data_IF_781267614609
#
_entry.id   IF_781267614609
#
_cell.length_a   1.000
_cell.length_b   1.000
_cell.length_c   1.000
_cell.angle_alpha   90.00
_cell.angle_beta   90.00
_cell.angle_gamma   90.00
#
_symmetry.space_group_name_H-M   'P 1'
#
loop_
_entity.id
_entity.type
_entity.pdbx_description
1 polymer ?
#
# COMPACT_ATOMS: atom_id res chain seq x y z
N UNK A 1 -1.22 -23.69 2.99
CA UNK A 1 -0.42 -22.30 1.94
C UNK A 1 -1.02 -21.32 2.86
N UNK A 2 -0.25 -20.16 2.98
CA UNK A 2 -0.40 -19.09 3.97
C UNK A 2 -1.17 -18.18 2.95
N UNK A 3 -2.58 -17.77 3.05
CA UNK A 3 -3.58 -16.81 2.42
C UNK A 3 -3.49 -15.25 3.13
N UNK A 4 -2.64 -14.52 2.57
CA UNK A 4 -2.76 -13.18 3.41
C UNK A 4 -4.40 -12.15 3.19
N UNK A 5 -4.75 -11.80 4.40
CA UNK A 5 -5.70 -11.04 4.31
C UNK A 5 -5.52 -9.50 3.67
N UNK A 6 -4.51 -9.04 4.29
CA UNK A 6 -3.66 -7.86 3.56
C UNK A 6 -2.12 -7.63 3.29
N UNK A 7 -1.72 -7.27 2.46
CA UNK A 7 -0.17 -7.35 1.79
C UNK A 7 -0.13 -5.31 1.94
N UNK A 8 1.11 -5.53 2.44
CA UNK A 8 1.87 -3.69 2.53
C UNK A 8 3.50 -4.02 1.16
N UNK A 9 3.26 -3.71 0.07
CA UNK A 9 4.42 -3.76 -0.11
C UNK A 9 5.24 -2.23 -0.62
N UNK A 10 6.21 -2.70 0.12
CA UNK A 10 7.31 -0.70 0.48
C UNK A 10 8.71 -0.91 -0.49
N UNK A 11 8.51 -0.07 -1.60
CA UNK A 11 9.57 0.98 -2.25
C UNK A 11 9.28 2.11 -2.18
N UNK A 12 10.42 3.04 -2.08
CA UNK A 12 10.80 4.12 -3.00
C UNK A 12 10.71 5.25 -4.19
N UNK A 13 10.62 6.47 -4.10
CA UNK A 13 11.52 6.96 -5.29
C UNK A 13 10.32 8.13 -5.84
N UNK A 14 8.51 6.93 -5.75
CA UNK A 14 7.94 7.99 -6.61
C UNK A 14 6.74 9.09 -6.06
N UNK A 15 6.72 8.83 -4.46
CA UNK A 15 5.88 9.92 -3.68
C UNK A 15 4.61 9.44 -3.71
N UNK A 16 4.00 7.90 -4.00
CA UNK A 16 2.39 7.67 -4.71
C UNK A 16 2.55 6.32 -3.33
N UNK A 17 1.01 6.21 -3.31
CA UNK A 17 0.68 4.71 -3.24
C UNK A 17 -0.33 4.21 -4.01
N UNK A 18 -0.72 3.13 -4.71
CA UNK A 18 -1.06 2.34 -5.46
C UNK A 18 -1.76 1.04 -4.91
N UNK A 19 -2.78 0.94 -5.44
CA UNK A 19 -3.49 -0.30 -4.85
C UNK A 19 -5.26 -0.27 -4.54
N UNK A 20 -5.01 -0.99 -3.00
CA UNK A 20 -6.72 -0.74 -2.46
C UNK A 20 -7.08 0.74 -1.83
N UNK A 21 -8.28 1.27 -2.79
CA UNK A 21 -8.46 2.41 -2.16
C UNK A 21 -8.35 3.35 -0.71
N UNK A 22 -9.05 1.73 -0.03
CA UNK A 22 -8.52 2.80 1.49
C UNK A 22 -7.58 2.59 1.72
N UNK A 23 -6.49 1.23 1.54
CA UNK A 23 -5.29 1.45 1.68
C UNK A 23 -4.40 2.91 1.46
N UNK A 24 -4.88 2.93 -0.11
CA UNK A 24 -4.16 4.37 -0.73
C UNK A 24 -4.28 5.58 0.28
N UNK A 25 -5.41 6.03 0.75
CA UNK A 25 -5.90 6.81 1.36
C UNK A 25 -5.25 7.07 2.83
N UNK A 26 -5.48 5.68 3.76
CA UNK A 26 -4.83 5.60 4.46
C UNK A 26 -3.02 6.44 4.91
N UNK A 27 -2.71 5.42 3.66
CA UNK A 27 -0.89 5.75 3.49
C UNK A 27 -1.01 6.96 3.17
N UNK A 28 -1.05 7.51 2.03
CA UNK A 28 -1.14 8.62 1.41
C UNK A 28 -1.20 9.98 2.65
N UNK A 29 -2.15 9.69 3.40
CA UNK A 29 -2.72 10.91 4.14
C UNK A 29 -1.83 10.57 5.45
N UNK A 30 -1.37 9.50 5.82
CA UNK A 30 -0.86 9.42 7.08
C UNK A 30 0.96 9.93 7.14
N UNK A 31 1.37 9.61 5.54
CA UNK A 31 2.99 9.58 5.72
C UNK A 31 2.99 11.35 3.87
N UNK A 32 1.58 11.44 4.25
CA UNK A 32 1.88 12.69 3.54
C UNK A 32 2.10 12.74 1.82
N UNK A 33 1.68 11.38 1.25
CA UNK A 33 2.20 11.70 0.01
C UNK A 33 1.21 11.65 -1.13
N UNK A 34 1.96 12.51 -2.10
CA UNK A 34 1.27 13.65 -3.04
C UNK A 34 0.40 12.91 -3.82
N UNK A 35 0.97 11.51 -4.67
CA UNK A 35 0.00 10.85 -5.96
C UNK A 35 -0.42 9.76 -5.32
N UNK A 36 -2.24 9.75 -5.12
CA UNK A 36 -2.99 8.54 -4.84
C UNK A 36 -3.28 8.00 -6.23
N UNK A 37 -3.28 6.74 -6.18
CA UNK A 37 -3.26 5.50 -7.30
C UNK A 37 -4.36 4.57 -6.81
N UNK A 38 -5.90 4.58 -6.77
CA UNK A 38 -6.58 3.80 -6.26
C UNK A 38 -6.94 2.55 -7.59
N UNK A 39 -7.20 1.90 -7.42
CA UNK A 39 -7.44 0.81 -8.28
C UNK A 39 -6.86 0.39 -9.10
N UNK A 40 -5.52 0.40 -9.33
CA UNK A 40 -4.11 0.01 -10.00
C UNK A 40 -3.59 -1.45 -8.86
N UNK A 41 -2.94 -2.12 -9.80
CA UNK A 41 -2.91 -3.56 -9.46
C UNK A 41 -1.19 -3.36 -9.99
N UNK A 42 -0.64 -3.26 -11.19
CA UNK A 42 -0.15 -3.68 -12.12
C UNK A 42 0.04 -5.17 -12.36
N UNK A 43 -1.08 -5.76 -12.81
CA UNK A 43 -1.22 -7.30 -12.80
C UNK A 43 -0.53 -7.62 -14.32
N UNK A 44 -0.18 -6.73 -15.27
CA UNK A 44 0.08 -7.02 -16.30
C UNK A 44 1.96 -6.84 -16.12
N UNK A 45 1.98 -6.04 -14.85
CA UNK A 45 4.02 -5.76 -15.13
C UNK A 45 4.63 -7.05 -14.02
N UNK A 46 3.75 -7.56 -13.37
CA UNK A 46 4.17 -9.09 -12.56
C UNK A 46 4.26 -8.56 -11.18
N UNK A 47 3.72 -7.27 -10.63
CA UNK A 47 3.49 -6.69 -9.52
C UNK A 47 3.22 -7.42 -8.22
N UNK A 48 4.20 -7.87 -7.52
CA UNK A 48 3.13 -8.41 -6.31
C UNK A 48 2.19 -7.99 -5.73
N UNK A 49 1.65 -6.71 -5.18
CA UNK A 49 0.54 -6.51 -4.71
C UNK A 49 -0.23 -6.56 -5.77
N UNK A 50 -0.30 -6.74 -7.29
CA UNK A 50 -1.38 -7.34 -8.20
C UNK A 50 -1.34 -9.31 -8.28
N UNK A 51 -0.37 -9.48 -7.87
CA UNK A 51 -0.46 -11.02 -7.63
C UNK A 51 -1.11 -11.05 -6.43
N UNK A 52 -0.91 -10.53 -5.11
CA UNK A 52 -1.95 -11.05 -4.29
C UNK A 52 -3.08 -11.09 -4.23
N UNK A 53 -3.64 -9.41 -4.72
CA UNK A 53 -4.93 -9.09 -4.80
C UNK A 53 -5.97 -10.42 -5.78
N UNK A 54 -5.53 -10.68 -6.68
CA UNK A 54 -5.83 -11.73 -8.02
C UNK A 54 -5.66 -13.01 -7.45
N UNK A 55 -4.56 -13.72 -6.46
CA UNK A 55 -4.87 -14.79 -6.01
C UNK A 55 -5.42 -15.08 -5.00
N UNK A 56 -5.23 -14.34 -4.22
CA UNK A 56 -5.99 -14.19 -2.36
C UNK A 56 -7.11 -13.59 -2.69
N UNK A 57 -7.27 -12.77 -3.30
CA UNK A 57 -8.37 -11.58 -2.80
C UNK A 57 -7.48 -10.55 -1.96
N UNK A 58 -6.54 -10.48 -1.52
CA UNK A 58 -6.10 -9.91 -0.43
C UNK A 58 -5.75 -8.38 -0.78
N UNK A 59 -6.60 -7.59 0.37
CA UNK A 59 -6.59 -5.92 0.28
C UNK A 59 -4.80 -5.55 -0.30
N UNK A 60 -4.22 -5.03 -0.67
CA UNK A 60 -3.26 -5.01 -1.28
C UNK A 60 -2.78 -3.60 -1.89
N UNK A 61 -1.34 -2.79 -1.39
CA UNK A 61 -1.06 -1.87 -1.95
C UNK A 61 0.40 -1.86 -2.02
N UNK A 62 0.98 -1.43 -3.00
CA UNK A 62 2.49 -0.51 -3.08
C UNK A 62 2.64 0.90 -2.61
N UNK A 63 3.82 1.04 -1.77
CA UNK A 63 3.95 2.38 -1.29
C UNK A 63 5.30 2.56 -1.87
N UNK A 64 5.34 3.50 -2.60
CA UNK A 64 6.27 3.96 -3.07
C UNK A 64 6.52 5.94 -2.33
N UNK A 65 7.68 5.54 -1.33
CA UNK A 65 8.08 6.69 -0.27
C UNK A 65 8.71 8.15 -1.14
N UNK A 66 8.78 9.02 -1.17
CA UNK A 66 9.64 9.93 -1.67
C UNK A 66 10.42 9.78 -1.30
N UNK A 67 11.72 10.45 -1.53
CA UNK A 67 13.04 10.93 -1.82
C UNK A 67 13.35 11.96 -0.92
N UNK A 68 13.12 11.70 -0.26
CA UNK A 68 13.43 12.43 1.02
C UNK A 68 13.21 11.66 2.72
N UNK A 69 13.59 11.90 4.15
CA UNK A 69 13.20 11.68 5.16
C UNK A 69 11.65 11.66 5.06
N UNK A 70 11.17 10.02 5.46
CA UNK A 70 10.44 9.48 5.68
C UNK A 70 10.22 9.35 7.33
N UNK A 71 9.31 9.05 8.24
CA UNK A 71 9.16 9.49 9.32
C UNK A 71 8.71 7.91 9.71
N UNK A 72 9.63 6.92 10.06
CA UNK A 72 9.37 5.56 10.84
C UNK A 72 8.00 5.35 11.53
N UNK A 73 7.51 6.71 12.38
CA UNK A 73 6.74 6.49 13.15
C UNK A 73 5.34 6.34 12.71
N UNK A 74 5.45 7.27 11.30
CA UNK A 74 4.29 7.68 10.57
C UNK A 74 3.72 6.18 10.09
N UNK A 75 4.79 5.46 9.17
CA UNK A 75 4.73 4.24 8.86
C UNK A 75 3.56 3.44 9.36
N UNK A 76 4.43 2.85 10.50
CA UNK A 76 3.76 2.32 11.71
C UNK A 76 2.39 2.73 11.70
N UNK A 77 1.92 3.98 12.24
CA UNK A 77 1.00 4.17 12.56
C UNK A 77 -0.08 4.00 11.02
N UNK A 78 0.64 3.98 9.56
CA UNK A 78 -0.05 4.03 8.66
C UNK A 78 -0.86 2.46 8.50
N UNK A 79 -0.04 1.52 8.60
CA UNK A 79 -0.03 0.05 8.98
C UNK A 79 -0.78 -0.52 9.83
N UNK A 80 -0.83 0.03 11.32
CA UNK A 80 -1.95 -0.12 12.43
C UNK A 80 -3.48 0.74 11.98
N UNK A 81 -3.21 1.65 11.54
CA UNK A 81 -4.53 2.04 10.90
C UNK A 81 -5.24 0.80 10.03
N UNK A 82 -4.80 0.36 9.06
CA UNK A 82 -5.14 -0.70 7.93
C UNK A 82 -5.71 -1.55 8.34
N UNK A 83 -4.52 -2.01 9.41
CA UNK A 83 -4.89 -3.05 9.87
C UNK A 83 -6.18 -3.26 11.00
N UNK A 84 -6.37 -1.79 11.51
CA UNK A 84 -7.88 -1.46 12.22
C UNK A 84 -9.23 -1.27 11.13
N UNK A 85 -8.66 -1.20 10.03
CA UNK A 85 -9.50 -1.13 9.18
C UNK A 85 -10.32 -2.13 8.65
N UNK A 86 -9.04 -3.24 8.35
CA UNK A 86 -9.54 -4.41 8.04
C UNK A 86 -9.98 -5.51 9.42
N UNK A 87 -9.86 -5.65 10.44
CA UNK A 87 -10.70 -5.96 11.66
C UNK A 87 -11.95 -5.62 11.62
#
# INVERSE_FOLDING_TARGET
KYRPNILCDFHGWLDTSIGNPNMVNIFSDTLGLSRKQPNRYGESYGYLMGYSYKTYGAASLLVEYRNSNISHTNTVRAISKTIAYYN
#
